data_IF_404335674645
#
_entry.id   IF_404335674645
#
_cell.length_a   1.000
_cell.length_b   1.000
_cell.length_c   1.000
_cell.angle_alpha   90.00
_cell.angle_beta   90.00
_cell.angle_gamma   90.00
#
_symmetry.space_group_name_H-M   'P 1'
#
loop_
_entity.id
_entity.type
_entity.pdbx_description
1 polymer ?
#
# COMPACT_ATOMS: atom_id res chain seq x y z
N UNK A 1 2.04 15.32 -32.51
CA UNK A 1 2.22 14.07 -31.86
C UNK A 1 3.82 14.23 -30.55
N UNK A 2 2.78 14.53 -29.31
CA UNK A 2 3.64 14.79 -28.02
C UNK A 2 3.34 14.04 -26.82
N UNK A 3 2.71 13.16 -26.94
CA UNK A 3 1.98 12.38 -26.10
C UNK A 3 2.80 11.39 -24.99
N UNK A 4 4.16 10.82 -26.12
CA UNK A 4 4.56 9.94 -25.37
C UNK A 4 5.51 10.00 -23.99
N UNK A 5 6.45 11.48 -24.61
CA UNK A 5 7.27 11.81 -23.63
C UNK A 5 7.07 11.94 -22.22
N UNK A 6 5.61 13.19 -22.18
CA UNK A 6 5.04 13.29 -21.09
C UNK A 6 4.95 12.12 -20.06
N UNK A 7 4.01 11.19 -20.51
CA UNK A 7 3.59 10.16 -19.82
C UNK A 7 4.58 8.90 -19.03
N UNK A 8 6.06 8.79 -19.58
CA UNK A 8 6.91 8.28 -18.99
C UNK A 8 7.53 8.93 -17.68
N UNK A 9 7.27 10.55 -18.39
CA UNK A 9 8.26 11.54 -16.90
C UNK A 9 7.43 11.40 -15.81
N UNK A 10 5.59 11.23 -15.94
CA UNK A 10 4.56 11.31 -14.81
C UNK A 10 4.57 9.99 -13.99
N UNK A 11 4.72 9.13 -15.01
CA UNK A 11 5.00 7.28 -14.65
C UNK A 11 6.19 7.64 -14.03
N UNK A 12 7.42 7.82 -13.85
CA UNK A 12 8.85 7.62 -13.26
C UNK A 12 8.72 8.83 -12.07
N UNK A 13 7.75 10.42 -12.13
CA UNK A 13 7.76 10.93 -11.27
C UNK A 13 6.78 9.84 -10.35
N UNK A 14 5.42 9.09 -10.22
CA UNK A 14 4.85 9.03 -9.45
C UNK A 14 5.34 7.81 -8.72
N UNK A 15 6.32 6.81 -9.71
CA UNK A 15 6.98 5.69 -8.95
C UNK A 15 8.04 5.72 -7.66
N UNK A 16 8.51 7.25 -7.92
CA UNK A 16 10.00 7.78 -7.36
C UNK A 16 9.05 8.18 -5.96
N UNK A 17 7.84 8.84 -6.20
CA UNK A 17 7.24 9.40 -5.02
C UNK A 17 6.45 7.83 -4.37
N UNK A 18 6.04 7.00 -4.26
CA UNK A 18 5.44 5.93 -4.09
C UNK A 18 6.91 4.86 -3.51
N UNK A 19 7.45 5.00 -4.04
CA UNK A 19 9.39 4.57 -3.34
C UNK A 19 9.76 5.52 -2.46
N UNK A 20 9.61 6.81 -2.46
CA UNK A 20 10.13 7.64 -1.01
C UNK A 20 9.28 7.47 -0.07
N UNK A 21 7.86 7.07 -0.40
CA UNK A 21 6.97 6.76 0.96
C UNK A 21 6.49 4.78 1.21
N UNK A 22 7.22 4.10 1.13
CA UNK A 22 7.09 2.92 1.16
C UNK A 22 6.53 2.11 2.34
N UNK A 23 6.98 2.93 3.72
CA UNK A 23 6.82 2.46 5.09
C UNK A 23 5.41 3.07 5.34
N UNK A 24 4.36 3.83 4.18
CA UNK A 24 3.11 4.63 4.40
C UNK A 24 2.03 4.13 3.33
N UNK A 25 0.79 4.12 3.31
CA UNK A 25 0.00 4.22 2.50
C UNK A 25 -0.18 5.51 1.88
N UNK A 26 -0.55 5.88 0.40
CA UNK A 26 -0.43 7.07 -0.28
C UNK A 26 -2.26 6.68 -0.45
N UNK A 27 -2.80 7.81 -0.66
CA UNK A 27 -3.78 8.92 -1.47
C UNK A 27 -3.24 8.47 -2.71
N UNK A 28 -4.55 9.07 -4.13
CA UNK A 28 -4.72 9.12 -5.54
C UNK A 28 -4.29 10.73 -5.06
N UNK A 29 -5.08 11.71 -4.30
CA UNK A 29 -4.87 13.15 -4.22
C UNK A 29 -3.45 13.81 -3.60
N UNK A 30 -2.49 12.49 -2.71
CA UNK A 30 -1.20 13.13 -2.56
C UNK A 30 -0.21 12.88 -3.77
N UNK A 31 -0.55 11.97 -4.86
CA UNK A 31 0.04 11.63 -5.73
C UNK A 31 -0.04 13.16 -6.45
N UNK A 32 -1.27 13.80 -7.06
CA UNK A 32 -1.59 14.40 -7.67
C UNK A 32 -0.76 15.82 -6.99
N UNK A 33 -0.92 16.19 -6.08
CA UNK A 33 -0.57 17.44 -5.32
C UNK A 33 0.89 17.21 -5.15
N UNK A 34 1.56 16.28 -5.06
CA UNK A 34 3.21 15.65 -5.50
C UNK A 34 3.12 16.62 -7.13
N UNK A 35 2.97 15.83 -7.57
CA UNK A 35 3.07 16.29 -9.23
C UNK A 35 2.61 17.27 -9.21
N UNK A 36 1.88 18.17 -9.10
CA UNK A 36 1.54 19.58 -9.29
C UNK A 36 3.08 20.35 -8.65
N UNK A 37 3.60 20.23 -7.37
CA UNK A 37 4.73 21.14 -6.95
C UNK A 37 5.60 20.83 -8.16
N UNK A 38 5.63 19.85 -8.40
CA UNK A 38 6.99 19.35 -9.31
C UNK A 38 6.37 19.95 -10.94
N UNK A 39 5.86 20.14 -11.22
CA UNK A 39 5.50 20.89 -12.80
C UNK A 39 5.57 19.72 -13.28
N UNK A 40 4.49 19.17 -12.96
CA UNK A 40 4.01 17.78 -14.22
C UNK A 40 2.33 17.24 -13.80
N UNK A 41 1.94 18.59 -13.91
CA UNK A 41 0.14 18.09 -13.44
C UNK A 41 -0.13 16.89 -14.79
N UNK A 42 -0.79 15.98 -14.64
CA UNK A 42 -1.65 15.19 -15.50
C UNK A 42 -3.00 14.46 -14.96
N UNK A 43 -4.04 14.91 -15.51
CA UNK A 43 -5.29 13.79 -15.33
C UNK A 43 -5.29 12.85 -14.32
N UNK A 44 -6.01 12.96 -13.25
CA UNK A 44 -6.64 12.45 -11.90
C UNK A 44 -6.63 11.09 -12.26
N UNK A 45 -7.62 10.73 -13.63
CA UNK A 45 -7.37 9.35 -14.29
C UNK A 45 -6.38 8.70 -14.50
N UNK A 46 -5.47 9.97 -14.97
CA UNK A 46 -3.94 8.92 -15.45
C UNK A 46 -3.35 8.03 -14.22
N UNK A 47 -3.32 8.86 -13.56
CA UNK A 47 -3.01 8.60 -11.98
C UNK A 47 -4.02 7.12 -11.53
N UNK A 48 -4.89 7.37 -11.65
CA UNK A 48 -5.69 6.05 -11.13
C UNK A 48 -5.12 5.07 -12.35
N UNK A 49 -5.48 5.09 -13.46
CA UNK A 49 -4.84 4.16 -14.46
C UNK A 49 -3.93 3.22 -14.29
N UNK A 50 -2.62 4.49 -14.24
CA UNK A 50 -1.14 3.44 -13.49
C UNK A 50 -1.20 3.31 -12.17
N UNK A 51 -1.94 3.25 -11.24
CA UNK A 51 -1.66 2.55 -9.75
C UNK A 51 -2.63 1.71 -10.50
N UNK A 52 -3.43 1.71 -11.11
CA UNK A 52 -4.44 0.13 -11.20
C UNK A 52 -3.42 -0.87 -12.11
N UNK A 53 -2.55 -0.40 -12.82
CA UNK A 53 -1.22 -1.07 -13.67
C UNK A 53 -0.83 -1.45 -12.55
N UNK A 54 0.00 -1.05 -11.76
CA UNK A 54 1.29 -1.21 -10.87
C UNK A 54 0.23 -2.31 -9.73
N UNK A 55 -0.89 -1.79 -9.67
CA UNK A 55 -1.51 -3.22 -8.54
C UNK A 55 -1.86 -4.23 -9.25
N UNK A 56 -1.80 -4.58 -10.43
CA UNK A 56 -2.04 -5.80 -11.39
C UNK A 56 -0.59 -6.77 -11.29
N UNK A 57 0.75 -5.19 -11.86
CA UNK A 57 2.06 -6.04 -11.81
C UNK A 57 2.51 -6.37 -10.21
N UNK A 58 2.09 -6.40 -9.41
CA UNK A 58 2.28 -6.50 -7.83
C UNK A 58 3.20 -5.40 -7.13
N UNK A 59 3.63 -4.42 -7.58
CA UNK A 59 4.36 -3.41 -7.45
C UNK A 59 3.52 -2.38 -6.61
N UNK A 60 2.72 -2.37 -6.41
CA UNK A 60 1.79 -1.41 -5.41
C UNK A 60 0.41 -2.40 -4.80
N UNK A 61 0.15 -2.42 -3.33
CA UNK A 61 -0.70 -2.82 -2.32
C UNK A 61 -1.83 -1.90 -3.02
N UNK A 62 -3.54 -2.30 -3.46
CA UNK A 62 -4.34 -1.51 -3.26
C UNK A 62 -5.50 -1.87 -2.25
N UNK A 63 -5.70 -0.29 -1.56
CA UNK A 63 -6.41 -0.66 -0.20
C UNK A 63 -7.74 0.16 -0.42
N UNK A 64 -9.06 -0.19 -0.11
CA UNK A 64 -10.06 0.60 -0.52
C UNK A 64 -10.84 0.50 1.11
N UNK A 65 -11.35 1.18 1.45
CA UNK A 65 -11.72 1.40 3.17
C UNK A 65 -13.35 1.81 2.85
N UNK A 66 -13.89 0.76 2.83
CA UNK A 66 -15.68 0.44 2.85
C UNK A 66 -15.80 1.50 1.75
N UNK A 67 -17.29 1.71 1.43
CA UNK A 67 -18.31 1.91 0.88
C UNK A 67 -17.95 3.61 0.76
N UNK A 68 -17.61 4.28 -0.16
CA UNK A 68 -17.49 5.36 -0.59
C UNK A 68 -15.79 6.18 0.24
N UNK A 69 -15.06 5.09 0.69
CA UNK A 69 -13.78 6.31 0.93
C UNK A 69 -12.75 5.91 -0.62
N UNK A 70 -11.41 6.84 -0.10
CA UNK A 70 -10.85 6.82 -1.38
C UNK A 70 -9.96 5.72 -1.29
N UNK A 71 -9.83 5.07 -2.03
CA UNK A 71 -7.95 4.23 -2.14
C UNK A 71 -7.18 4.76 -1.75
N UNK A 72 -6.25 4.03 -1.06
CA UNK A 72 -5.20 4.65 -0.69
C UNK A 72 -4.56 3.28 -1.19
N UNK A 73 -2.84 3.24 -1.63
CA UNK A 73 -2.13 2.68 -2.54
C UNK A 73 -0.72 2.45 -1.59
N UNK A 74 -0.01 1.50 -1.16
CA UNK A 74 1.24 1.35 -0.88
C UNK A 74 2.07 0.94 -1.53
N UNK A 75 3.11 1.15 -1.83
CA UNK A 75 4.46 0.49 -2.80
C UNK A 75 5.02 -0.66 -1.94
N UNK A 76 5.15 -1.67 -2.90
CA UNK A 76 5.75 -3.01 -2.61
C UNK A 76 7.07 -3.24 -2.98
N UNK A 77 7.91 -3.33 -1.88
CA UNK A 77 9.54 -3.14 -1.61
C UNK A 77 9.66 -4.32 -2.62
N UNK A 78 10.31 -4.53 -3.62
CA UNK A 78 11.25 -5.51 -4.49
C UNK A 78 11.58 -6.44 -3.60
N UNK A 79 11.40 -7.80 -3.04
CA UNK A 79 12.08 -8.81 -1.93
C UNK A 79 11.27 -9.64 -0.68
N UNK A 80 10.13 -8.45 -0.66
CA UNK A 80 9.07 -8.03 0.27
C UNK A 80 8.49 -9.36 -0.30
N UNK A 81 8.25 -10.42 0.32
CA UNK A 81 7.12 -11.65 -0.17
C UNK A 81 5.78 -11.37 0.53
N UNK A 82 5.27 -10.05 -0.19
CA UNK A 82 4.11 -9.67 0.68
C UNK A 82 2.63 -10.77 0.39
N UNK A 83 2.93 -11.28 -0.49
CA UNK A 83 2.02 -12.27 -0.83
C UNK A 83 2.00 -13.84 0.30
N UNK A 84 2.85 -13.69 0.86
CA UNK A 84 3.18 -14.75 2.34
C UNK A 84 2.66 -14.43 3.63
N UNK A 85 2.45 -13.01 4.00
CA UNK A 85 2.60 -12.65 4.92
C UNK A 85 1.77 -11.81 5.39
N UNK A 86 0.91 -11.66 6.29
CA UNK A 86 -0.05 -10.44 6.95
C UNK A 86 0.20 -8.86 6.75
N UNK A 87 -0.43 -8.04 6.84
CA UNK A 87 0.38 -6.77 6.94
C UNK A 87 -0.50 -6.43 7.56
N UNK A 88 0.10 -5.50 9.14
CA UNK A 88 -1.06 -4.74 9.69
C UNK A 88 -0.90 -3.15 9.51
N UNK A 89 -1.98 -2.77 9.56
CA UNK A 89 -2.40 -1.06 9.24
C UNK A 89 -2.83 -0.17 10.33
N UNK A 90 -2.35 0.49 11.07
CA UNK A 90 -2.21 1.71 11.61
C UNK A 90 -3.85 2.52 11.08
N UNK A 91 -4.67 2.45 12.21
CA UNK A 91 -5.60 3.27 11.66
C UNK A 91 -5.96 4.96 11.93
N UNK A 92 -4.64 4.98 12.79
CA UNK A 92 -4.88 6.55 12.66
C UNK A 92 -3.25 6.85 12.04
N UNK A 93 -2.49 6.49 11.58
CA UNK A 93 -1.36 7.21 11.12
C UNK A 93 -1.07 6.32 9.55
N UNK A 94 -2.13 5.34 9.52
CA UNK A 94 -1.79 4.70 8.23
C UNK A 94 -0.66 3.76 7.98
N UNK A 95 0.38 3.72 8.82
CA UNK A 95 1.46 3.22 8.76
C UNK A 95 1.46 1.53 8.51
N UNK A 96 2.18 1.42 7.84
CA UNK A 96 2.22 -0.57 7.44
C UNK A 96 3.06 -1.21 8.04
N UNK A 97 3.24 -2.48 9.02
CA UNK A 97 3.70 -3.48 9.81
C UNK A 97 4.17 -4.67 9.24
N UNK A 98 5.06 -5.53 8.46
CA UNK A 98 4.84 -6.89 7.56
C UNK A 98 5.05 -7.78 8.80
N UNK A 99 4.44 -8.47 8.46
CA UNK A 99 4.75 -9.82 9.93
C UNK A 99 5.38 -10.51 8.86
N UNK A 100 6.63 -10.56 8.80
CA UNK A 100 7.87 -11.40 7.83
C UNK A 100 8.54 -11.75 9.01
N UNK A 101 8.09 -13.10 9.96
CA UNK A 101 8.28 -13.35 10.87
C UNK A 101 7.91 -14.93 11.05
N UNK A 102 8.78 -15.85 11.36
CA UNK A 102 8.64 -17.29 11.52
C UNK A 102 7.45 -17.62 12.31
N UNK A 103 6.55 -16.66 12.85
CA UNK A 103 5.12 -16.97 13.89
C UNK A 103 4.11 -17.01 12.50
N UNK A 104 4.31 -16.45 11.25
CA UNK A 104 3.39 -16.79 10.12
C UNK A 104 3.19 -18.21 9.73
N UNK A 105 4.64 -18.79 10.25
CA UNK A 105 4.47 -20.35 10.16
C UNK A 105 3.52 -20.58 10.70
N UNK A 106 3.79 -20.53 11.67
CA UNK A 106 2.75 -21.12 12.85
C UNK A 106 1.72 -20.41 12.80
N UNK A 107 1.11 -19.75 12.42
CA UNK A 107 -0.07 -19.89 12.16
C UNK A 107 -0.83 -20.37 10.79
N UNK A 108 -0.38 -20.72 10.42
CA UNK A 108 -0.28 -21.17 8.89
C UNK A 108 -0.72 -23.02 9.32
N UNK A 109 0.44 -23.38 9.91
CA UNK A 109 0.17 -24.77 10.23
C UNK A 109 -1.06 -24.91 11.10
N UNK A 110 -1.37 -23.83 12.24
CA UNK A 110 -1.98 -24.32 13.28
C UNK A 110 -3.28 -24.12 12.49
N UNK A 111 -4.00 -23.22 11.81
CA UNK A 111 -5.28 -23.03 10.80
C UNK A 111 -5.26 -24.06 9.94
N UNK A 112 -4.44 -24.93 9.49
CA UNK A 112 -4.50 -25.68 8.54
C UNK A 112 -4.91 -26.96 9.15
N UNK A 113 -4.10 -27.13 10.53
CA UNK A 113 -4.30 -28.55 11.37
C UNK A 113 -5.18 -28.96 12.06
N UNK A 114 -5.91 -27.51 12.63
CA UNK A 114 -7.04 -27.42 13.68
C UNK A 114 -8.57 -26.82 12.58
N UNK A 115 -7.95 -26.02 11.63
CA UNK A 115 -9.69 -25.95 11.01
C UNK A 115 -9.22 -26.10 9.56
N UNK A 116 -8.54 -26.87 8.83
CA UNK A 116 -8.47 -28.01 7.88
C UNK A 116 -8.50 -26.54 6.27
N UNK A 117 -7.63 -25.47 7.01
CA UNK A 117 -8.13 -23.97 5.95
C UNK A 117 -6.90 -23.82 5.65
N UNK A 118 -6.24 -23.48 4.32
CA UNK A 118 -5.12 -23.13 3.88
C UNK A 118 -5.16 -21.54 3.94
N UNK A 119 -4.25 -21.19 4.24
CA UNK A 119 -3.77 -19.68 4.57
C UNK A 119 -3.50 -18.39 3.28
N UNK A 120 -4.52 -17.67 2.99
CA UNK A 120 -4.15 -17.33 1.81
C UNK A 120 -3.67 -15.75 2.07
N UNK A 121 -2.73 -14.83 2.49
CA UNK A 121 -1.80 -13.92 2.94
C UNK A 121 -2.32 -12.62 1.77
N UNK A 122 -2.11 -12.81 0.84
CA UNK A 122 -2.42 -12.09 -0.62
C UNK A 122 -3.62 -10.90 0.10
N UNK A 123 -3.31 -9.78 -0.34
CA UNK A 123 -4.04 -8.70 -0.16
C UNK A 123 -4.92 -8.66 1.33
N UNK A 124 -3.87 -9.39 2.26
CA UNK A 124 -4.59 -9.45 3.89
C UNK A 124 -3.69 -8.22 4.54
N UNK A 125 -5.47 -7.08 5.13
CA UNK A 125 -4.86 -6.79 6.34
C UNK A 125 -5.62 -6.76 7.61
N UNK A 126 -4.94 -6.65 8.88
CA UNK A 126 -5.12 -6.68 10.02
C UNK A 126 -5.31 -5.37 10.61
N UNK A 127 -6.40 -4.46 10.69
CA UNK A 127 -6.07 -3.13 11.20
C UNK A 127 -6.29 -2.93 12.96
N UNK A 128 -5.20 -1.90 13.29
CA UNK A 128 -4.86 -1.66 14.34
C UNK A 128 -4.43 -0.31 14.80
N UNK A 129 -3.63 -0.32 16.21
CA UNK A 129 -2.88 0.88 16.04
C UNK A 129 -1.53 0.49 16.53
N UNK A 130 -0.47 1.42 16.01
CA UNK A 130 0.86 1.36 16.00
C UNK A 130 1.07 1.39 17.77
N UNK A 131 2.32 1.17 17.82
CA UNK A 131 2.89 1.30 19.14
C UNK A 131 3.08 2.91 19.21
N UNK A 132 3.38 3.59 18.27
CA UNK A 132 3.30 5.80 18.52
C UNK A 132 1.61 5.73 18.74
N UNK A 133 0.81 5.69 17.76
CA UNK A 133 -0.13 6.16 18.07
C UNK A 133 -1.35 5.85 19.35
N UNK A 134 -1.14 4.25 19.85
CA UNK A 134 -1.54 4.09 21.04
C UNK A 134 -1.11 4.80 22.15
N UNK A 135 0.31 5.14 22.00
CA UNK A 135 1.01 6.10 23.60
C UNK A 135 0.79 6.95 23.18
N UNK A 136 0.02 7.84 21.89
CA UNK A 136 -0.24 9.42 22.11
C UNK A 136 -1.68 9.08 22.88
N UNK A 137 -2.90 8.41 21.95
CA UNK A 137 -3.45 8.20 22.83
C UNK A 137 -3.68 8.10 24.78
N UNK A 138 -2.55 7.23 25.13
CA UNK A 138 -2.68 7.04 26.20
C UNK A 138 -2.20 8.30 27.06
N UNK A 139 -1.86 9.23 26.98
CA UNK A 139 -1.28 10.38 26.99
C UNK A 139 -2.29 11.49 27.04
N UNK A 140 -3.72 11.02 26.34
CA UNK A 140 -5.03 12.42 26.50
C UNK A 140 -5.55 11.53 27.89
#
# INVERSE_FOLDING_TARGET
MAGNGYATTSRKKILEYLMANSDRTVTVTDIDQYLKKHDNEVNITTIYRYLDKLAKEGTVMKYVAEKGSQAVYQYVEMGHHCEEHLHLKCVSCGCIIHLECAFMDEIAEHVLKDHGFTLQCKNSIIYGLCRECRKKQDRE
#
